data_IF_355014605910
#
_entry.id   IF_355014605910
#
_cell.length_a   1.000
_cell.length_b   1.000
_cell.length_c   1.000
_cell.angle_alpha   90.00
_cell.angle_beta   90.00
_cell.angle_gamma   90.00
#
_symmetry.space_group_name_H-M   'P 1'
#
loop_
_entity.id
_entity.type
_entity.pdbx_description
1 polymer ?
#
# COMPACT_ATOMS: atom_id res chain seq x y z
N UNK A 1 -15.57 5.50 -1.11
CA UNK A 1 -14.78 5.45 0.09
C UNK A 1 -15.21 5.82 0.67
N UNK A 2 -15.12 5.37 1.83
CA UNK A 2 -15.48 6.55 3.60
C UNK A 2 -14.50 7.22 4.01
N UNK A 3 -15.19 8.55 3.94
CA UNK A 3 -14.21 9.91 4.66
C UNK A 3 -13.97 9.50 5.99
N UNK A 4 -13.10 9.45 6.43
CA UNK A 4 -13.28 9.29 8.12
C UNK A 4 -12.15 10.33 8.89
N UNK A 5 -13.01 11.18 10.02
CA UNK A 5 -12.60 12.12 10.25
C UNK A 5 -11.06 11.93 11.08
N UNK A 6 -10.70 10.62 11.43
CA UNK A 6 -9.82 10.57 12.39
C UNK A 6 -8.91 9.60 12.09
N UNK A 7 -7.67 9.13 11.52
CA UNK A 7 -6.57 8.12 11.09
C UNK A 7 -6.76 7.31 12.46
N UNK A 8 -6.62 6.01 12.03
CA UNK A 8 -6.19 5.22 13.05
C UNK A 8 -5.22 4.84 13.54
N UNK A 9 -4.31 5.37 12.53
CA UNK A 9 -2.70 4.95 12.78
C UNK A 9 -1.78 6.23 11.65
N UNK A 10 -0.84 7.09 11.99
CA UNK A 10 -0.15 7.91 11.02
C UNK A 10 1.30 7.70 11.14
N UNK A 11 2.06 6.04 11.37
CA UNK A 11 2.82 5.71 10.99
C UNK A 11 2.67 5.11 10.41
N UNK A 12 4.49 4.72 9.45
CA UNK A 12 4.60 3.51 8.71
C UNK A 12 4.53 2.24 9.40
N UNK A 13 3.36 1.55 8.39
CA UNK A 13 2.70 0.37 8.43
C UNK A 13 3.05 -1.09 7.24
N UNK A 14 3.17 -2.07 7.58
CA UNK A 14 2.57 -3.18 6.88
C UNK A 14 1.15 -4.27 7.00
N UNK A 15 0.35 -3.71 6.05
CA UNK A 15 -1.43 -4.56 6.18
C UNK A 15 -1.41 -5.37 5.26
N UNK A 16 -1.79 -6.52 6.24
CA UNK A 16 -2.03 -7.94 6.02
C UNK A 16 -3.48 -8.54 5.46
N UNK A 17 -4.05 -8.69 5.02
CA UNK A 17 -5.42 -8.94 4.85
C UNK A 17 -5.78 -10.24 5.78
N UNK A 18 -6.64 -9.76 6.43
CA UNK A 18 -7.02 -10.87 7.48
C UNK A 18 -8.26 -12.61 6.39
N UNK A 19 -8.51 -11.89 5.08
CA UNK A 19 -9.91 -12.72 4.27
C UNK A 19 -9.43 -12.10 3.42
N UNK A 20 -9.83 -13.60 2.03
CA UNK A 20 -9.61 -12.97 0.79
C UNK A 20 -8.47 -13.46 0.04
N UNK A 21 -8.26 -12.55 -0.40
CA UNK A 21 -6.47 -12.28 -0.84
C UNK A 21 -5.11 -12.43 0.13
N UNK A 22 -5.06 -13.55 0.39
CA UNK A 22 -3.86 -13.02 2.12
C UNK A 22 -2.44 -13.02 1.23
N UNK A 23 -1.87 -13.12 -0.13
CA UNK A 23 -0.87 -12.40 -0.38
C UNK A 23 -0.91 -10.96 -1.29
N UNK A 24 -2.05 -10.26 -0.78
CA UNK A 24 -2.30 -8.90 -1.02
C UNK A 24 -1.55 -8.25 0.06
N UNK A 25 -0.30 -7.97 0.55
CA UNK A 25 0.34 -7.30 1.68
C UNK A 25 0.60 -5.89 0.90
N UNK A 26 0.39 -5.11 1.74
CA UNK A 26 0.86 -3.34 1.55
C UNK A 26 1.35 -2.80 2.26
N UNK A 27 2.44 -1.93 1.59
CA UNK A 27 2.94 -0.99 2.65
C UNK A 27 2.49 0.86 2.51
N UNK A 28 2.25 1.07 3.60
CA UNK A 28 1.66 1.86 4.16
C UNK A 28 2.35 3.09 4.75
N UNK A 29 2.54 4.46 4.19
CA UNK A 29 3.45 5.55 4.90
C UNK A 29 2.89 6.83 5.12
N UNK A 30 1.32 6.49 4.76
CA UNK A 30 0.71 7.92 5.27
C UNK A 30 -0.62 7.63 6.19
N UNK A 31 -1.28 8.78 6.82
CA UNK A 31 -2.07 8.37 8.07
C UNK A 31 -3.48 7.49 7.46
N UNK A 32 -3.72 6.27 7.96
CA UNK A 32 -4.83 5.82 7.54
C UNK A 32 -5.53 4.96 8.54
N UNK A 33 -6.61 4.68 7.59
CA UNK A 33 -8.06 3.77 8.81
C UNK A 33 -7.80 1.93 8.15
N UNK A 34 -7.89 1.21 9.54
CA UNK A 34 -8.00 0.06 8.42
C UNK A 34 -9.32 -0.55 9.53
N UNK A 35 -9.75 -1.21 8.26
CA UNK A 35 -11.12 -1.82 8.69
C UNK A 35 -10.73 -3.72 8.94
N UNK A 36 -11.41 -3.99 9.55
CA UNK A 36 -11.88 -5.57 10.22
C UNK A 36 -10.98 -6.32 9.72
N UNK A 37 -11.17 -5.85 8.45
CA UNK A 37 -10.79 -7.05 6.83
C UNK A 37 -9.05 -7.05 7.16
N UNK A 38 -8.49 -6.22 7.80
CA UNK A 38 -6.99 -5.67 7.71
C UNK A 38 -6.10 -5.86 9.16
N UNK A 39 -5.29 -6.65 9.18
CA UNK A 39 -4.45 -6.69 10.25
C UNK A 39 -3.21 -5.40 9.47
N UNK A 40 -2.66 -4.87 10.54
CA UNK A 40 -1.90 -3.66 10.56
C UNK A 40 -0.54 -3.76 11.60
N UNK A 41 0.52 -3.76 11.40
CA UNK A 41 1.94 -3.65 12.28
C UNK A 41 2.22 -2.14 13.12
N UNK A 42 2.80 -2.41 13.98
CA UNK A 42 3.51 -1.54 14.87
C UNK A 42 4.65 -1.64 14.62
N UNK A 43 5.71 -1.06 13.95
CA UNK A 43 7.40 -0.60 14.25
C UNK A 43 8.07 -1.01 15.27
N UNK A 44 8.58 -1.14 16.08
CA UNK A 44 9.59 -1.30 17.00
C UNK A 44 10.99 -0.30 17.30
N UNK A 45 11.40 -0.41 15.66
CA UNK A 45 12.44 -0.55 15.42
C UNK A 45 12.73 0.58 14.08
N UNK A 46 13.95 1.69 14.00
CA UNK A 46 13.90 2.47 12.52
C UNK A 46 13.50 1.66 11.56
N UNK A 47 13.76 1.81 10.27
CA UNK A 47 14.03 1.75 8.71
C UNK A 47 13.64 0.12 8.98
N UNK A 48 12.94 -0.44 9.33
CA UNK A 48 12.27 -1.85 9.79
C UNK A 48 11.08 -2.22 8.85
N UNK A 49 10.17 -1.43 8.40
CA UNK A 49 9.01 -1.46 7.75
C UNK A 49 8.96 -2.04 6.15
N UNK A 50 9.53 -1.19 6.17
CA UNK A 50 10.15 -1.97 4.00
C UNK A 50 10.39 -3.23 3.82
N UNK A 51 11.59 -3.49 4.99
CA UNK A 51 12.17 -4.85 5.11
C UNK A 51 11.11 -5.45 5.54
N UNK A 52 10.28 -5.42 6.26
CA UNK A 52 9.12 -6.60 6.63
C UNK A 52 8.18 -6.32 5.36
N UNK A 53 7.85 -5.53 4.91
CA UNK A 53 6.89 -5.24 3.61
C UNK A 53 7.47 -6.91 2.72
N UNK A 54 9.05 -5.99 2.11
CA UNK A 54 9.44 -7.01 1.38
C UNK A 54 9.46 -8.63 1.71
N UNK A 55 9.77 -8.87 3.08
CA UNK A 55 9.47 -9.78 3.81
C UNK A 55 8.22 -11.14 3.28
N UNK A 56 7.33 -10.40 3.97
CA UNK A 56 6.27 -10.68 4.01
C UNK A 56 5.87 -10.58 2.27
N UNK A 57 5.80 -10.20 1.70
CA UNK A 57 5.51 -10.03 0.14
C UNK A 57 6.13 -11.32 -0.48
N UNK A 58 7.16 -12.06 0.10
CA UNK A 58 7.96 -12.75 -0.75
C UNK A 58 7.55 -14.31 -0.27
N UNK A 59 6.73 -14.09 0.94
CA UNK A 59 5.96 -14.95 1.44
C UNK A 59 4.59 -15.59 0.74
N UNK A 60 4.10 -16.90 0.94
CA UNK A 60 2.82 -17.44 0.47
C UNK A 60 1.72 -17.71 1.04
N UNK A 61 1.27 -16.54 1.85
CA UNK A 61 0.47 -16.32 2.92
C UNK A 61 -1.19 -17.12 2.28
N UNK A 62 -1.36 -17.52 1.19
CA UNK A 62 -2.20 -18.33 0.87
C UNK A 62 -2.41 -20.02 0.88
N UNK A 63 -0.78 -19.65 1.13
CA UNK A 63 -0.94 -21.77 1.69
C UNK A 63 -0.74 -21.55 3.07
N UNK A 64 -0.70 -20.70 4.41
CA UNK A 64 -1.05 -20.74 5.08
C UNK A 64 -2.56 -20.63 6.05
N UNK A 65 -3.13 -20.51 4.45
CA UNK A 65 -4.43 -20.27 5.03
C UNK A 65 -5.11 -21.04 6.58
N UNK A 66 -5.91 -20.65 7.30
CA UNK A 66 -6.58 -21.25 8.26
C UNK A 66 -8.57 -21.54 8.08
N UNK A 67 -8.76 -20.57 6.95
CA UNK A 67 -9.96 -20.89 6.47
C UNK A 67 -10.17 -22.59 5.77
N UNK A 68 -11.49 -22.52 5.61
CA UNK A 68 -11.60 -23.72 5.31
C UNK A 68 -12.51 -23.14 3.17
N UNK A 69 -13.33 -22.61 3.91
CA UNK A 69 -14.56 -22.01 2.83
C UNK A 69 -13.71 -20.78 2.12
N UNK A 70 -13.59 -19.91 3.37
CA UNK A 70 -12.91 -18.74 2.37
C UNK A 70 -11.56 -18.67 3.13
N UNK A 71 -10.61 -18.00 2.52
CA UNK A 71 -9.48 -17.97 3.05
C UNK A 71 -8.93 -17.14 3.89
N UNK A 72 -8.41 -17.25 5.06
CA UNK A 72 -8.52 -16.67 6.28
C UNK A 72 -7.39 -16.48 6.98
N UNK A 73 -6.80 -15.73 7.51
CA UNK A 73 -5.32 -15.47 8.31
C UNK A 73 -5.37 -15.13 9.86
N UNK A 74 -4.89 -15.36 10.64
CA UNK A 74 -4.77 -15.48 12.08
C UNK A 74 -3.66 -14.80 12.93
N UNK A 75 -4.18 -14.15 13.54
CA UNK A 75 -3.10 -13.44 14.48
C UNK A 75 -1.81 -14.48 14.91
N UNK A 76 -2.14 -15.37 15.17
CA UNK A 76 -1.51 -16.87 15.29
C UNK A 76 -0.38 -17.55 14.06
N UNK A 77 -1.07 -17.41 13.46
CA UNK A 77 -0.40 -17.89 12.03
C UNK A 77 0.83 -16.63 12.13
N UNK A 78 0.34 -15.72 11.59
CA UNK A 78 1.51 -14.10 11.49
C UNK A 78 2.33 -14.59 12.50
N UNK A 79 2.13 -14.65 13.57
CA UNK A 79 3.45 -14.18 14.89
C UNK A 79 4.22 -15.54 14.95
N UNK A 80 3.63 -16.65 14.25
CA UNK A 80 4.35 -17.64 14.05
C UNK A 80 5.25 -17.82 13.19
N UNK A 81 5.63 -16.85 12.17
CA UNK A 81 6.31 -16.61 10.90
C UNK A 81 7.47 -16.13 11.44
N UNK A 82 8.77 -17.02 11.36
CA UNK A 82 9.80 -17.05 11.82
C UNK A 82 10.62 -15.60 11.02
N UNK A 83 11.00 -14.36 11.78
CA UNK A 83 11.87 -13.83 10.96
C UNK A 83 12.78 -12.78 11.46
N UNK A 84 14.16 -13.13 10.79
CA UNK A 84 15.00 -12.67 11.49
C UNK A 84 15.60 -11.10 10.92
N UNK A 85 15.84 -9.84 12.00
CA UNK A 85 15.78 -8.97 11.81
C UNK A 85 16.85 -8.59 11.93
N UNK A 86 17.71 -8.07 10.61
CA UNK A 86 19.08 -7.57 10.27
C UNK A 86 19.58 -6.61 11.45
N UNK A 87 20.96 -6.17 11.55
CA UNK A 87 20.95 -4.97 12.36
C UNK A 87 20.96 -3.91 11.56
N UNK A 88 20.82 -2.93 12.44
CA UNK A 88 20.89 -1.42 12.30
C UNK A 88 21.74 -1.06 10.98
N UNK A 89 22.72 -1.12 11.11
CA UNK A 89 23.49 -0.69 10.30
C UNK A 89 22.98 -1.13 8.20
N UNK A 90 22.26 -2.67 8.54
CA UNK A 90 22.08 -3.19 7.41
C UNK A 90 21.05 -2.80 6.96
N UNK A 91 19.78 -2.75 7.84
CA UNK A 91 18.11 -2.07 7.79
C UNK A 91 18.88 -0.38 6.98
N UNK A 92 19.64 0.69 7.51
CA UNK A 92 19.48 1.92 7.24
C UNK A 92 19.97 2.00 5.72
N UNK A 93 21.33 0.80 5.68
CA UNK A 93 21.65 0.36 3.98
C UNK A 93 20.57 0.75 3.26
N UNK A 94 20.07 -0.74 3.80
CA UNK A 94 18.47 -1.27 2.72
C UNK A 94 17.76 -0.21 2.74
N UNK A 95 17.32 0.75 3.51
CA UNK A 95 16.07 2.28 3.89
C UNK A 95 17.03 2.87 2.78
N UNK A 96 18.35 3.40 2.79
CA UNK A 96 18.86 4.24 2.19
C UNK A 96 18.79 3.85 0.17
N UNK A 97 18.65 2.88 0.03
CA UNK A 97 18.79 2.09 -1.61
C UNK A 97 16.85 2.03 -2.03
N UNK A 98 16.64 1.79 -1.28
CA UNK A 98 15.00 1.46 -1.99
C UNK A 98 14.20 2.76 -1.43
N UNK A 99 14.36 3.45 -0.23
CA UNK A 99 13.60 4.84 -0.33
C UNK A 99 13.21 5.82 -1.46
N UNK A 100 14.41 6.05 -2.33
CA UNK A 100 14.20 6.85 -3.78
C UNK A 100 13.32 5.99 -4.58
N UNK A 101 13.25 4.82 -4.62
CA UNK A 101 11.73 3.50 -5.60
C UNK A 101 10.65 4.11 -4.85
N UNK A 102 10.46 4.08 -3.07
CA UNK A 102 9.15 4.48 -2.86
C UNK A 102 8.53 5.92 -3.00
N UNK A 103 9.57 6.90 -2.71
CA UNK A 103 9.54 7.98 -3.66
C UNK A 103 9.21 8.89 -4.89
N UNK A 104 9.27 7.57 -5.99
CA UNK A 104 9.10 8.23 -7.16
C UNK A 104 8.02 7.30 -7.47
N UNK A 105 7.54 6.21 -7.05
CA UNK A 105 6.13 5.23 -6.78
C UNK A 105 5.00 6.41 -6.24
N UNK A 106 5.26 6.48 -4.94
CA UNK A 106 4.09 8.06 -4.41
C UNK A 106 4.10 9.24 -5.10
N UNK A 107 5.53 9.81 -6.26
CA UNK A 107 5.19 10.95 -6.97
C UNK A 107 4.15 10.42 -8.11
N UNK A 108 4.69 9.12 -8.81
CA UNK A 108 3.85 8.98 -10.48
C UNK A 108 2.58 8.84 -9.98
N UNK A 109 1.89 8.17 -8.77
CA UNK A 109 0.33 7.43 -8.35
C UNK A 109 0.07 8.82 -8.08
N UNK A 110 0.29 10.13 -7.23
CA UNK A 110 0.02 11.49 -7.38
C UNK A 110 -0.20 11.93 -8.39
N UNK A 111 0.64 11.73 -9.73
CA UNK A 111 0.33 12.34 -10.53
C UNK A 111 -0.35 11.73 -11.79
N UNK A 112 -0.49 10.69 -11.42
CA UNK A 112 -1.58 9.72 -11.88
C UNK A 112 -3.12 10.40 -11.88
N UNK A 113 -2.67 10.56 -10.41
CA UNK A 113 -4.53 10.60 -10.06
C UNK A 113 -4.77 12.16 -9.95
N UNK A 114 -4.35 13.20 -10.72
CA UNK A 114 -3.76 14.61 -10.81
C UNK A 114 -4.39 14.34 -12.75
N UNK A 115 -3.68 13.70 -13.07
CA UNK A 115 -4.14 13.67 -14.79
C UNK A 115 -5.16 12.61 -15.01
N UNK A 116 -6.03 12.21 -13.79
CA UNK A 116 -7.31 11.41 -14.16
C UNK A 116 -7.99 12.37 -13.69
N UNK A 117 -8.03 12.91 -12.94
CA UNK A 117 -8.81 14.85 -12.07
C UNK A 117 -8.79 15.22 -13.59
N UNK A 118 -7.64 15.89 -14.14
CA UNK A 118 -7.77 16.90 -15.42
C UNK A 118 -8.66 16.37 -16.47
N UNK A 119 -8.22 15.01 -16.98
CA UNK A 119 -9.22 14.36 -17.94
C UNK A 119 -10.83 14.12 -17.44
N UNK A 120 -11.47 13.56 -16.51
CA UNK A 120 -12.66 13.82 -16.10
C UNK A 120 -13.53 15.29 -16.10
N UNK A 121 -12.35 16.02 -15.80
CA UNK A 121 -12.43 17.79 -15.69
C UNK A 121 -12.96 18.10 -17.12
N UNK A 122 -12.48 17.25 -18.00
CA UNK A 122 -12.08 18.21 -19.29
C UNK A 122 -12.93 17.35 -20.66
N UNK A 123 -13.11 15.92 -20.37
CA UNK A 123 -14.07 14.74 -20.98
C UNK A 123 -15.36 15.22 -21.21
N UNK A 124 -16.07 15.34 -20.07
CA UNK A 124 -17.80 16.16 -20.56
C UNK A 124 -17.98 17.45 -20.69
N UNK A 125 -16.63 18.49 -20.96
CA UNK A 125 -16.75 19.52 -21.63
C UNK A 125 -16.54 19.63 -22.72
N UNK A 126 -15.36 18.97 -23.83
CA UNK A 126 -15.30 18.19 -24.80
C UNK A 126 -16.53 17.24 -25.89
N UNK A 127 -16.88 16.69 -24.55
CA UNK A 127 -18.25 15.93 -25.46
C UNK A 127 -19.31 16.86 -25.62
N UNK A 128 -19.39 18.10 -24.73
CA UNK A 128 -20.83 19.08 -25.12
C UNK A 128 -20.52 19.82 -25.86
N UNK A 129 -18.86 20.46 -26.36
CA UNK A 129 -18.57 21.25 -27.17
C UNK A 129 -18.86 22.81 -26.66
N UNK A 130 -18.32 22.55 -25.21
CA UNK A 130 -17.97 23.77 -24.63
C UNK A 130 -16.76 24.09 -24.78
N UNK A 131 -15.58 23.04 -25.03
CA UNK A 131 -14.33 23.25 -25.65
C UNK A 131 -14.79 22.79 -27.04
N UNK A 132 -13.74 23.95 -27.93
CA UNK A 132 -13.85 23.60 -29.50
C UNK A 132 -12.34 23.17 -29.52
N UNK A 133 -12.24 22.11 -29.87
CA UNK A 133 -11.03 21.83 -30.63
C UNK A 133 -10.85 21.71 -32.31
N UNK A 134 -11.68 22.12 -33.08
CA UNK A 134 -11.61 21.98 -34.53
C UNK A 134 -10.35 22.66 -35.33
N UNK A 135 -9.55 23.28 -34.50
CA UNK A 135 -8.18 24.67 -34.61
C UNK A 135 -7.20 23.89 -34.04
N UNK A 136 -6.88 22.47 -33.81
CA UNK A 136 -6.22 22.13 -32.89
C UNK A 136 -5.39 21.26 -34.03
N UNK A 137 -4.16 22.27 -34.18
CA UNK A 137 -2.73 20.94 -35.63
C UNK A 137 -2.49 19.66 -35.13
N UNK A 138 -2.86 18.81 -35.39
CA UNK A 138 -1.86 17.64 -34.03
C UNK A 138 -0.84 17.07 -35.04
#
# INVERSE_FOLDING_TARGET
>A
MRHVDRALYEQESVLVPRKGTLNNVMYVDEPFWSVDTMFFTKMKRQNVAKFVFHFLKGKDLASMNAGSAVPSMTTKILNAIPLQIPDDQTLSTFEAQVSPFYQAASYNNKESENLATIRDSLLPKLMSGEIDVSNIDL
#
